data_IF_846858651543
#
_entry.id   IF_846858651543
#
_cell.length_a   1.000
_cell.length_b   1.000
_cell.length_c   1.000
_cell.angle_alpha   90.00
_cell.angle_beta   90.00
_cell.angle_gamma   90.00
#
_symmetry.space_group_name_H-M   'P 1'
#
loop_
_entity.id
_entity.type
_entity.pdbx_description
1 polymer ?
#
# COMPACT_ATOMS: atom_id res chain seq x y z
N UNK A 1 9.81 14.01 -13.67
CA UNK A 1 9.64 12.87 -13.10
C UNK A 1 8.36 12.03 -13.71
N UNK A 2 8.57 11.09 -13.37
CA UNK A 2 7.18 9.85 -14.02
C UNK A 2 6.00 9.70 -13.16
N UNK A 3 4.99 9.47 -13.90
CA UNK A 3 3.79 8.83 -12.82
C UNK A 3 4.28 7.49 -12.02
N UNK A 4 3.91 7.42 -10.87
CA UNK A 4 3.89 6.10 -10.03
C UNK A 4 3.81 4.74 -10.95
N UNK A 5 4.69 3.72 -10.40
CA UNK A 5 4.22 2.57 -11.46
C UNK A 5 4.01 1.22 -9.82
N UNK A 6 3.13 0.97 -10.39
CA UNK A 6 2.60 -0.60 -9.69
C UNK A 6 3.80 -0.92 -9.12
N UNK A 7 3.43 -1.03 -7.94
CA UNK A 7 5.09 -1.88 -7.13
C UNK A 7 5.42 -0.64 -6.26
N UNK A 8 5.60 0.41 -6.37
CA UNK A 8 6.08 1.74 -6.17
C UNK A 8 5.59 2.07 -4.62
N UNK A 9 6.51 2.15 -3.68
CA UNK A 9 6.25 2.45 -2.34
C UNK A 9 6.27 4.17 -2.48
N UNK A 10 5.23 4.91 -2.27
CA UNK A 10 4.97 6.14 -2.38
C UNK A 10 5.05 6.96 -0.74
N UNK A 11 5.50 8.24 -0.85
CA UNK A 11 5.13 8.88 0.62
C UNK A 11 3.31 10.25 0.25
N UNK A 12 2.43 10.10 1.07
CA UNK A 12 1.47 10.69 0.72
C UNK A 12 1.33 11.88 2.10
N UNK A 13 0.88 12.56 1.55
CA UNK A 13 0.20 12.96 3.61
C UNK A 13 -1.30 12.21 3.49
N UNK A 14 -1.30 11.97 4.66
CA UNK A 14 -2.66 11.55 5.88
C UNK A 14 -2.85 12.44 6.47
N UNK A 15 -4.13 12.52 6.63
CA UNK A 15 -4.63 13.41 7.80
C UNK A 15 -4.86 12.54 8.71
N UNK A 16 -4.59 13.54 10.06
CA UNK A 16 -5.20 12.64 11.30
C UNK A 16 -6.35 13.21 12.30
N UNK A 17 -6.95 12.63 12.69
CA UNK A 17 -8.50 13.15 13.35
C UNK A 17 -8.62 14.52 13.93
N UNK A 18 -7.06 15.02 13.98
CA UNK A 18 -6.71 16.32 14.24
C UNK A 18 -6.44 17.07 12.84
N UNK A 19 -7.87 17.50 12.01
CA UNK A 19 -7.43 18.20 11.02
C UNK A 19 -6.29 19.27 10.47
N UNK A 20 -5.72 19.89 11.43
CA UNK A 20 -5.15 21.08 11.68
C UNK A 20 -3.22 20.09 11.17
N UNK A 21 -3.36 18.92 10.97
CA UNK A 21 -2.07 18.46 10.65
C UNK A 21 -2.19 17.60 9.81
N UNK A 22 -0.98 17.08 9.00
CA UNK A 22 -1.05 15.62 8.42
C UNK A 22 0.23 15.46 8.61
N UNK A 23 0.43 13.66 8.45
CA UNK A 23 1.86 13.71 8.39
C UNK A 23 1.94 12.87 7.10
N UNK A 24 3.50 12.46 6.76
CA UNK A 24 3.57 12.22 5.27
C UNK A 24 3.83 10.20 5.91
N UNK A 25 3.37 9.52 5.78
CA UNK A 25 2.98 7.81 5.68
C UNK A 25 3.33 7.43 4.11
N UNK A 26 4.08 6.28 4.00
CA UNK A 26 4.28 5.39 2.63
C UNK A 26 2.96 4.40 2.14
N UNK A 27 2.90 4.59 1.54
CA UNK A 27 1.54 3.76 0.93
C UNK A 27 2.33 3.21 -0.49
N UNK A 28 1.51 1.44 -0.81
CA UNK A 28 1.80 0.64 -1.75
C UNK A 28 0.95 1.18 -3.09
N UNK A 29 1.75 1.39 -4.29
CA UNK A 29 0.98 1.00 -5.39
C UNK A 29 0.48 0.26 -5.94
N UNK A 30 -1.36 -0.44 -5.73
CA UNK A 30 -1.29 -1.70 -6.12
C UNK A 30 -2.02 -1.48 -8.02
N UNK A 31 -2.52 -0.68 -7.94
CA UNK A 31 -2.97 -0.49 -9.54
C UNK A 31 -3.23 0.98 -10.17
N UNK A 32 -3.46 1.06 -11.32
CA UNK A 32 -4.06 2.41 -12.18
C UNK A 32 -5.17 2.48 -11.88
N UNK A 33 -5.86 3.29 -11.60
CA UNK A 33 -7.29 3.79 -11.46
C UNK A 33 -7.87 4.88 -12.57
N UNK A 34 -7.18 4.92 -13.55
CA UNK A 34 -7.36 6.14 -14.88
C UNK A 34 -7.31 7.36 -14.37
N UNK A 35 -6.74 8.57 -15.21
CA UNK A 35 -6.93 10.31 -15.16
C UNK A 35 -5.55 10.45 -14.12
N UNK A 36 -4.51 9.54 -13.73
CA UNK A 36 -3.96 10.28 -12.72
C UNK A 36 -4.16 9.14 -11.69
N UNK A 37 -5.31 8.70 -11.28
CA UNK A 37 -5.79 8.00 -10.06
C UNK A 37 -4.82 6.86 -9.94
N UNK A 38 -4.21 6.16 -9.09
CA UNK A 38 -3.94 4.89 -8.15
C UNK A 38 -4.78 4.17 -7.23
N UNK A 39 -4.76 3.27 -7.23
CA UNK A 39 -5.01 2.68 -5.64
C UNK A 39 -3.96 1.78 -4.75
N UNK A 40 -4.00 2.33 -3.78
CA UNK A 40 -3.02 1.85 -2.92
C UNK A 40 -3.75 1.04 -1.61
N UNK A 41 -2.83 0.89 -0.99
CA UNK A 41 -2.60 0.42 0.70
C UNK A 41 -1.92 0.82 1.47
N UNK A 42 -2.06 1.04 2.75
CA UNK A 42 -2.02 1.85 3.66
C UNK A 42 -0.30 0.95 4.32
N UNK A 43 0.84 1.27 3.79
CA UNK A 43 1.92 1.08 5.42
C UNK A 43 2.05 1.55 6.75
N UNK A 44 2.54 0.86 7.23
CA UNK A 44 2.75 1.28 9.02
C UNK A 44 3.41 0.73 9.32
N UNK A 45 3.89 1.14 10.42
CA UNK A 45 5.31 0.94 11.14
C UNK A 45 4.45 -0.04 12.15
N UNK A 46 3.50 0.32 12.68
CA UNK A 46 2.51 -0.17 13.65
C UNK A 46 1.43 -1.40 13.53
N UNK A 47 2.02 -3.20 13.81
CA UNK A 47 0.62 -4.15 13.30
C UNK A 47 -0.97 -3.64 13.16
N UNK A 48 -0.98 -2.87 14.71
CA UNK A 48 -2.94 -2.53 15.22
C UNK A 48 -3.44 -3.94 15.69
N UNK A 49 -2.91 -4.92 15.38
CA UNK A 49 -3.80 -6.85 15.56
C UNK A 49 -4.44 -6.82 14.21
N UNK A 50 -3.92 -6.09 13.05
CA UNK A 50 -4.75 -6.59 12.24
C UNK A 50 -4.20 -7.95 11.87
N UNK A 51 -4.88 -8.72 11.48
CA UNK A 51 -4.53 -10.39 10.95
C UNK A 51 -4.01 -9.75 9.62
N UNK A 52 -4.14 -9.78 8.71
CA UNK A 52 -3.83 -9.68 6.94
C UNK A 52 -2.60 -8.61 7.48
N UNK A 53 -2.36 -8.09 8.17
CA UNK A 53 -0.87 -7.18 7.66
C UNK A 53 0.63 -7.79 7.86
N UNK A 54 0.98 -8.01 6.07
CA UNK A 54 2.06 -8.11 5.76
C UNK A 54 3.26 -7.51 6.25
N UNK A 55 4.78 -8.66 7.16
CA UNK A 55 5.42 -7.52 7.08
C UNK A 55 6.28 -7.52 6.03
N UNK A 56 6.78 -5.88 6.29
CA UNK A 56 7.80 -5.46 5.05
C UNK A 56 9.08 -5.27 5.59
N UNK A 57 10.05 -5.95 5.10
CA UNK A 57 11.53 -5.42 5.98
C UNK A 57 12.26 -4.79 4.22
N UNK A 58 13.52 -4.64 4.65
CA UNK A 58 14.49 -3.86 3.72
C UNK A 58 14.62 -4.69 2.68
N UNK A 59 14.44 -6.19 3.10
CA UNK A 59 15.39 -7.20 1.33
C UNK A 59 13.68 -7.49 0.43
N UNK A 60 12.60 -6.84 0.85
CA UNK A 60 11.40 -7.06 -0.10
C UNK A 60 11.75 -5.75 -1.08
N UNK A 61 13.00 -5.18 -0.92
CA UNK A 61 12.77 -4.20 -1.74
C UNK A 61 13.44 -4.06 -2.76
N UNK A 62 13.38 -4.15 -4.11
CA UNK A 62 14.24 -4.02 -5.04
C UNK A 62 14.94 -2.80 -5.49
N UNK A 63 14.59 -1.95 -4.96
CA UNK A 63 15.59 -0.72 -5.22
C UNK A 63 14.53 0.55 -4.07
N UNK A 64 15.60 1.32 -3.52
CA UNK A 64 15.27 2.18 -2.31
C UNK A 64 14.92 1.33 -1.05
N UNK A 65 13.91 2.18 0.08
CA UNK A 65 13.36 1.12 1.18
C UNK A 65 12.87 1.92 2.11
N UNK A 66 12.49 1.75 3.44
CA UNK A 66 12.12 2.34 4.21
C UNK A 66 12.67 2.19 5.50
N UNK A 67 12.74 3.43 6.70
CA UNK A 67 13.45 3.70 7.15
C UNK A 67 13.71 2.83 8.12
N UNK A 68 12.35 2.20 8.75
CA UNK A 68 12.17 0.96 9.42
C UNK A 68 11.19 -0.21 9.45
N UNK A 69 11.25 -1.38 9.93
CA UNK A 69 10.52 -2.38 9.84
C UNK A 69 9.09 -2.07 9.81
N UNK A 70 8.60 -2.57 8.61
CA UNK A 70 6.72 -1.73 8.35
C UNK A 70 5.89 -3.02 8.37
N UNK A 71 4.65 -2.71 8.38
CA UNK A 71 3.74 -4.09 7.47
C UNK A 71 2.69 -3.13 6.58
N UNK A 72 2.52 -3.81 5.23
CA UNK A 72 1.38 -3.75 4.69
C UNK A 72 0.11 -4.04 4.93
N UNK A 73 -0.76 -2.78 5.18
CA UNK A 73 -2.20 -3.27 5.67
C UNK A 73 -2.99 -3.38 4.37
N UNK A 74 -3.33 -4.47 3.23
CA UNK A 74 -3.60 -4.59 2.39
C UNK A 74 -5.33 -4.25 2.23
N UNK A 75 -5.85 -4.25 3.52
CA UNK A 75 -7.15 -4.53 3.65
C UNK A 75 -7.68 -2.52 4.05
N UNK A 76 -7.01 -1.94 3.89
CA UNK A 76 -6.30 -0.43 4.24
C UNK A 76 -6.16 0.26 2.53
N UNK A 77 -7.72 0.15 1.84
CA UNK A 77 -7.45 0.19 0.80
C UNK A 77 -7.94 1.87 0.10
N UNK A 78 -7.09 2.91 -0.48
CA UNK A 78 -7.84 4.37 -0.70
C UNK A 78 -7.22 4.31 -2.26
N UNK A 79 -7.81 5.13 -2.66
CA UNK A 79 -7.79 6.18 -3.71
C UNK A 79 -6.65 7.55 -3.95
N UNK A 80 -5.90 7.84 -4.60
CA UNK A 80 -5.49 9.24 -4.48
C UNK A 80 -4.87 9.59 -5.81
N UNK A 81 -5.04 10.73 -6.48
CA UNK A 81 -4.33 11.14 -7.57
C UNK A 81 -2.70 11.30 -7.04
N UNK A 82 -2.14 11.20 -8.10
CA UNK A 82 -0.77 11.52 -8.80
C UNK A 82 -0.22 12.96 -7.80
N UNK A 83 -1.31 14.16 -7.93
CA UNK A 83 -0.83 15.15 -7.35
C UNK A 83 -0.54 14.76 -5.98
N UNK A 84 -1.53 14.02 -5.25
CA UNK A 84 -0.53 14.06 -3.67
C UNK A 84 0.15 12.85 -3.75
N UNK A 85 1.11 12.23 -4.78
CA UNK A 85 2.21 11.65 -4.50
C UNK A 85 3.42 12.46 -4.08
N UNK A 86 4.13 12.44 -3.05
CA UNK A 86 4.90 13.44 -2.78
C UNK A 86 6.64 12.95 -3.23
N UNK A 87 6.64 11.64 -3.77
CA UNK A 87 7.81 10.67 -4.01
C UNK A 87 7.33 9.61 -3.86
N UNK A 88 8.62 8.77 -4.37
CA UNK A 88 8.91 7.55 -4.49
C UNK A 88 10.06 7.07 -3.33
N UNK A 89 9.81 6.31 -2.48
CA UNK A 89 10.76 5.82 -1.55
C UNK A 89 11.17 4.64 -1.94
N UNK A 90 10.58 3.49 -2.98
CA UNK A 90 11.50 2.80 -3.51
C UNK A 90 10.48 1.44 -4.25
N UNK A 91 10.90 0.22 -4.99
CA UNK A 91 10.26 -0.58 -5.55
C UNK A 91 10.04 -1.82 -5.32
N UNK A 92 8.97 -2.46 -4.76
CA UNK A 92 8.98 -3.82 -4.05
C UNK A 92 9.39 -4.97 -5.18
N UNK A 93 9.98 -5.96 -4.43
CA UNK A 93 10.52 -7.21 -4.85
C UNK A 93 9.05 -7.79 -5.95
N UNK A 94 9.21 -8.25 -7.01
CA UNK A 94 8.07 -9.21 -7.79
C UNK A 94 7.63 -9.56 -6.55
N UNK A 95 8.24 -10.58 -6.09
CA UNK A 95 7.97 -11.63 -5.00
C UNK A 95 6.83 -10.72 -4.20
N UNK A 96 7.73 -9.94 -3.24
CA UNK A 96 6.82 -9.14 -2.52
C UNK A 96 4.98 -8.57 -2.82
N UNK A 97 5.36 -7.84 -3.98
CA UNK A 97 4.26 -7.28 -4.75
C UNK A 97 3.18 -8.62 -5.08
N UNK A 98 3.60 -9.84 -5.22
CA UNK A 98 2.92 -11.02 -5.13
C UNK A 98 2.22 -11.61 -4.56
N UNK A 99 2.91 -11.35 -3.58
CA UNK A 99 2.47 -11.99 -2.16
C UNK A 99 1.44 -11.07 -1.67
N UNK A 100 1.54 -10.08 -1.79
CA UNK A 100 0.46 -8.83 -1.39
C UNK A 100 -1.33 -8.67 -2.59
N UNK A 101 -0.72 -8.68 -3.49
CA UNK A 101 -1.65 -9.22 -4.72
C UNK A 101 -2.40 -10.48 -4.27
N UNK A 102 -1.76 -11.70 -3.71
CA UNK A 102 -2.60 -12.89 -3.89
C UNK A 102 -3.57 -13.04 -2.54
N UNK A 103 -2.98 -11.97 -1.74
CA UNK A 103 -3.70 -12.03 -0.26
C UNK A 103 -4.92 -11.16 -0.35
N UNK A 104 -4.61 -10.19 -1.23
CA UNK A 104 -5.72 -9.43 -1.75
C UNK A 104 -7.29 -10.25 -2.36
N UNK A 105 -6.44 -10.94 -3.38
CA UNK A 105 -7.01 -11.78 -4.21
C UNK A 105 -8.38 -12.87 -3.20
N UNK A 106 -7.39 -13.47 -2.01
CA UNK A 106 -8.30 -14.20 -1.38
C UNK A 106 -9.00 -13.79 -0.20
N UNK A 107 -8.68 -12.79 -0.25
CA UNK A 107 -9.64 -11.87 0.83
C UNK A 107 -10.82 -11.30 0.23
N UNK A 108 -10.88 -10.70 -0.85
CA UNK A 108 -11.54 -10.08 -1.68
C UNK A 108 -12.98 -11.62 -2.44
N UNK A 109 -11.91 -12.85 -2.38
CA UNK A 109 -12.65 -14.12 -2.76
C UNK A 109 -13.53 -15.04 -2.06
N UNK A 110 -13.14 -14.95 -0.74
CA UNK A 110 -13.87 -15.62 0.09
C UNK A 110 -14.71 -15.42 0.29
N UNK A 111 -15.73 -14.00 0.27
CA UNK A 111 -17.09 -14.22 -0.35
C UNK A 111 -17.70 -14.95 -1.21
N UNK A 112 -17.15 -15.46 -2.25
CA UNK A 112 -17.64 -15.83 -3.36
C UNK A 112 -17.75 -17.53 -3.21
N UNK A 113 -17.08 -18.28 -2.18
CA UNK A 113 -16.90 -19.54 -1.61
C UNK A 113 -18.26 -19.59 -0.76
N UNK A 114 -19.04 -18.64 -0.66
CA UNK A 114 -19.62 -19.05 0.75
C UNK A 114 -21.14 -19.17 -0.41
N UNK A 115 -21.77 -20.44 -0.28
CA UNK A 115 -22.81 -20.88 -1.08
C UNK A 115 -24.37 -20.39 -0.50
N UNK A 116 -23.86 -19.52 0.51
CA UNK A 116 -25.64 -19.35 1.18
C UNK A 116 -25.83 -17.59 0.67
N UNK A 117 -24.87 -17.21 -0.38
CA UNK A 117 -25.07 -15.83 -1.21
C UNK A 117 -26.43 -16.13 -2.23
#
# INVERSE_FOLDING_TARGET
MGAPSVGDVVVIPFPYSDLSQSKRRPALVLAEAGRGDFLLCQITSKQYGDLHALPLKESDFLSGGIKRDSFIRGTKLFTANEALILGVAGHLTHSKLSEVVSQLIDILSACLKDDTF
#
